data_IF_703165434238
#
_entry.id   IF_703165434238
#
_cell.length_a   1.000
_cell.length_b   1.000
_cell.length_c   1.000
_cell.angle_alpha   90.00
_cell.angle_beta   90.00
_cell.angle_gamma   90.00
#
_symmetry.space_group_name_H-M   'P 1'
#
loop_
_entity.id
_entity.type
_entity.pdbx_description
1 polymer ?
#
# COMPACT_ATOMS: atom_id res chain seq x y z
N UNK A 1 -15.20 8.05 -2.01
CA UNK A 1 -15.56 8.80 -1.44
C UNK A 1 -16.46 8.08 -0.02
N UNK A 2 -16.42 8.26 1.20
CA UNK A 2 -16.50 8.19 2.61
C UNK A 2 -17.50 6.87 2.24
N UNK A 3 -18.84 7.31 1.65
CA UNK A 3 -19.85 6.67 1.65
C UNK A 3 -19.58 4.97 1.04
N UNK A 4 -18.86 4.98 -0.14
CA UNK A 4 -17.91 3.70 -0.37
C UNK A 4 -16.85 3.50 0.25
N UNK A 5 -16.49 4.20 1.16
CA UNK A 5 -15.47 3.30 2.01
C UNK A 5 -13.90 3.76 1.66
N UNK A 6 -13.96 4.80 0.68
CA UNK A 6 -12.68 5.10 -0.14
C UNK A 6 -12.61 3.75 -1.08
N UNK A 7 -13.79 2.95 -1.72
CA UNK A 7 -12.58 1.92 -2.24
C UNK A 7 -13.12 2.44 -3.65
N UNK A 8 -11.94 1.99 -4.47
CA UNK A 8 -11.74 2.02 -5.63
C UNK A 8 -13.23 1.10 -6.90
N UNK A 9 -13.97 2.09 -7.64
CA UNK A 9 -15.06 2.02 -8.61
C UNK A 9 -14.40 1.71 -9.48
N UNK A 10 -13.93 0.26 -9.81
CA UNK A 10 -13.65 -0.28 -10.66
C UNK A 10 -14.16 0.01 -12.26
N UNK A 11 -15.19 -0.35 -12.49
CA UNK A 11 -15.74 0.92 -13.66
C UNK A 11 -15.45 2.06 -14.47
N UNK A 12 -15.26 2.93 -13.57
CA UNK A 12 -15.13 4.24 -13.76
C UNK A 12 -13.55 3.88 -13.42
N UNK A 13 -13.01 3.14 -12.81
CA UNK A 13 -11.30 3.04 -13.47
C UNK A 13 -11.25 2.63 -14.70
N UNK A 14 -11.79 1.53 -14.92
CA UNK A 14 -11.89 0.71 -16.66
C UNK A 14 -12.37 1.51 -17.23
N UNK A 15 -12.90 2.56 -17.17
CA UNK A 15 -13.76 3.84 -18.57
C UNK A 15 -12.24 4.92 -18.66
N UNK A 16 -11.48 5.41 -17.73
CA UNK A 16 -10.75 6.18 -17.64
C UNK A 16 -9.35 5.28 -18.67
N UNK A 17 -9.42 4.50 -18.73
CA UNK A 17 -7.97 3.37 -19.32
C UNK A 17 -8.36 4.23 -20.93
N UNK A 18 -7.22 4.28 -21.68
CA UNK A 18 -7.08 5.03 -23.02
C UNK A 18 -5.74 4.62 -23.82
N UNK A 19 -5.23 4.90 -24.93
CA UNK A 19 -4.40 4.52 -25.51
C UNK A 19 -2.82 5.70 -24.65
N UNK A 20 -3.47 6.42 -23.90
CA UNK A 20 -1.87 7.21 -23.41
C UNK A 20 -1.92 6.69 -21.91
N UNK A 21 -2.51 5.97 -21.55
CA UNK A 21 -2.45 5.30 -20.46
C UNK A 21 -1.47 4.33 -20.31
N UNK A 22 0.00 4.98 -19.48
CA UNK A 22 0.77 3.61 -19.47
C UNK A 22 1.12 2.97 -17.94
N UNK A 23 0.41 3.77 -16.84
CA UNK A 23 0.32 3.09 -15.61
C UNK A 23 -0.64 3.26 -15.04
N UNK A 24 -1.07 2.11 -13.75
CA UNK A 24 -1.82 2.32 -12.65
C UNK A 24 -1.28 2.08 -11.96
N UNK A 25 -1.28 3.09 -10.38
CA UNK A 25 -0.63 3.11 -9.09
C UNK A 25 -2.02 2.98 -8.24
N UNK A 26 -1.63 1.50 -7.36
CA UNK A 26 -2.46 1.20 -6.69
C UNK A 26 -2.03 0.90 -5.21
N UNK A 27 -2.70 1.98 -4.06
CA UNK A 27 -1.97 2.23 -2.64
C UNK A 27 -2.49 1.14 -2.30
N UNK A 28 -2.44 -0.01 -1.39
CA UNK A 28 -3.06 -0.79 -0.65
C UNK A 28 -2.60 -1.28 0.93
N UNK A 29 -2.91 -0.86 2.02
CA UNK A 29 -3.61 0.39 1.99
C UNK A 29 -3.44 1.56 1.92
N UNK A 30 -4.48 2.18 1.85
CA UNK A 30 -4.27 3.47 1.58
C UNK A 30 -4.02 4.76 1.97
N UNK A 31 -3.42 5.45 1.53
CA UNK A 31 -2.72 6.78 2.31
C UNK A 31 -3.45 7.88 1.52
N UNK A 32 -4.18 8.78 1.69
CA UNK A 32 -4.43 9.37 3.17
C UNK A 32 -5.73 8.26 3.89
N UNK A 33 -6.38 7.68 3.14
CA UNK A 33 -7.99 7.40 3.77
C UNK A 33 -7.81 6.24 4.73
N UNK A 34 -6.84 5.34 4.88
CA UNK A 34 -6.63 4.51 5.65
C UNK A 34 -7.62 3.25 4.80
N UNK A 35 -8.51 3.43 3.99
CA UNK A 35 -9.17 2.36 3.35
C UNK A 35 -8.37 1.28 2.81
N UNK A 36 -8.95 -0.34 3.34
CA UNK A 36 -7.65 -1.30 2.95
C UNK A 36 -8.64 -2.00 1.62
N UNK A 37 -8.27 -2.51 0.76
CA UNK A 37 -9.17 -3.14 -0.55
C UNK A 37 -8.58 -4.80 0.02
N UNK A 38 -9.65 -5.75 0.50
CA UNK A 38 -10.10 -7.34 0.45
C UNK A 38 -9.79 -8.13 -1.03
N UNK A 39 -9.28 -8.86 -0.76
CA UNK A 39 -8.91 -10.18 -1.43
C UNK A 39 -9.98 -9.93 -2.58
N UNK A 40 -11.04 -10.33 -2.36
CA UNK A 40 -12.35 -10.11 -3.48
C UNK A 40 -12.46 -9.01 -4.46
N UNK A 41 -12.03 -7.80 -3.79
CA UNK A 41 -12.08 -6.45 -4.25
C UNK A 41 -10.55 -6.49 -5.52
N UNK A 42 -9.55 -6.97 -5.31
CA UNK A 42 -7.99 -6.88 -5.60
C UNK A 42 -8.28 -8.01 -6.49
N UNK A 43 -9.08 -9.05 -6.94
CA UNK A 43 -9.44 -10.26 -7.42
C UNK A 43 -10.50 -9.43 -8.57
N UNK A 44 -11.34 -8.67 -9.19
CA UNK A 44 -11.90 -7.94 -9.78
C UNK A 44 -11.02 -6.99 -10.30
N UNK A 45 -10.28 -6.17 -9.45
CA UNK A 45 -9.02 -5.26 -10.57
C UNK A 45 -8.06 -5.99 -11.40
N UNK A 46 -7.91 -6.86 -10.77
CA UNK A 46 -6.92 -7.76 -11.73
C UNK A 46 -7.52 -8.26 -12.89
N UNK A 47 -8.82 -8.63 -12.57
CA UNK A 47 -9.43 -9.57 -13.91
C UNK A 47 -9.74 -8.31 -14.92
N UNK A 48 -10.11 -7.00 -14.39
CA UNK A 48 -10.11 -5.71 -15.33
C UNK A 48 -8.98 -5.13 -15.93
N UNK A 49 -8.00 -5.66 -15.00
CA UNK A 49 -6.94 -5.19 -15.74
C UNK A 49 -5.79 -6.01 -17.00
N UNK A 50 -6.11 -7.42 -16.49
CA UNK A 50 -5.77 -8.12 -17.45
C UNK A 50 -6.11 -7.84 -19.24
N UNK A 51 -7.40 -7.27 -19.00
CA UNK A 51 -7.58 -7.36 -21.03
C UNK A 51 -6.80 -5.58 -20.80
N UNK A 52 -5.92 -4.77 -20.36
CA UNK A 52 -5.03 -3.73 -20.69
C UNK A 52 -3.41 -4.46 -20.69
N UNK A 53 -3.06 -5.04 -21.46
CA UNK A 53 -1.41 -5.86 -21.35
C UNK A 53 -0.36 -4.87 -21.52
N UNK A 54 -0.79 -3.80 -22.11
CA UNK A 54 0.03 -2.53 -22.69
C UNK A 54 0.00 -1.55 -21.27
N UNK A 55 -0.54 -1.85 -20.25
CA UNK A 55 -0.60 -0.82 -18.89
C UNK A 55 -0.23 -1.73 -18.00
N UNK A 56 1.26 -0.86 -17.24
CA UNK A 56 2.02 -1.04 -16.09
C UNK A 56 1.10 -0.84 -14.80
N UNK A 57 1.12 -1.62 -13.98
CA UNK A 57 1.06 -1.67 -13.06
C UNK A 57 1.99 -1.61 -11.69
N UNK A 58 1.88 -0.30 -10.82
CA UNK A 58 2.52 -0.24 -9.99
C UNK A 58 1.05 -0.51 -8.47
N UNK A 59 2.18 -1.56 -7.70
CA UNK A 59 1.45 -1.47 -6.33
C UNK A 59 2.18 -1.30 -4.97
N UNK A 60 1.55 -0.14 -4.38
CA UNK A 60 2.64 0.50 -3.17
C UNK A 60 1.93 -0.25 -2.21
N UNK A 61 2.59 -1.11 -1.58
CA UNK A 61 2.01 -1.62 -0.12
C UNK A 61 2.85 -1.81 0.77
N UNK A 62 3.40 -0.59 1.24
CA UNK A 62 4.24 0.11 2.16
C UNK A 62 3.31 -0.14 3.73
N UNK A 63 2.32 -0.55 3.80
CA UNK A 63 1.64 -0.40 4.75
C UNK A 63 0.86 -1.91 4.83
N UNK A 64 1.84 -3.19 3.95
CA UNK A 64 1.11 -4.18 4.15
C UNK A 64 1.11 -5.42 4.89
N UNK A 65 1.80 -4.78 6.25
CA UNK A 65 1.86 -5.31 7.62
C UNK A 65 1.06 -4.64 8.77
N UNK A 66 0.41 -3.25 8.21
CA UNK A 66 -0.37 -2.50 9.05
C UNK A 66 -1.94 -2.78 8.63
N UNK A 67 -2.20 -3.57 8.93
CA UNK A 67 -3.74 -4.11 8.32
C UNK A 67 -4.21 -4.81 9.97
N UNK A 68 -5.63 -3.77 10.13
CA UNK A 68 -6.29 -4.03 11.27
C UNK A 68 -7.33 -5.29 10.88
N UNK A 69 -8.20 -5.97 12.12
CA UNK A 69 -8.92 -6.61 12.60
C UNK A 69 -8.94 -8.14 11.96
N UNK A 70 -7.69 -8.68 12.19
CA UNK A 70 -6.84 -9.81 11.63
C UNK A 70 -7.53 -9.90 9.94
N UNK A 71 -7.59 -9.27 9.02
CA UNK A 71 -6.91 -9.24 7.78
C UNK A 71 -5.46 -9.66 7.15
N UNK A 72 -5.85 -10.38 5.95
CA UNK A 72 -4.57 -10.46 5.21
C UNK A 72 -4.27 -9.34 4.15
N UNK A 73 -3.10 -9.48 3.92
CA UNK A 73 -2.09 -8.04 2.84
C UNK A 73 -2.83 -9.38 1.35
N UNK A 74 -3.94 -8.97 0.50
CA UNK A 74 -3.90 -9.90 -0.69
C UNK A 74 -2.41 -8.93 -1.67
N UNK A 75 -1.72 -9.36 -1.59
CA UNK A 75 -0.76 -8.63 -2.70
C UNK A 75 -0.89 -9.23 -3.78
N UNK A 76 -0.34 -8.26 -4.59
CA UNK A 76 -0.50 -7.93 -6.36
C UNK A 76 0.32 -8.86 -6.78
N UNK A 77 1.30 -9.78 -5.50
CA UNK A 77 2.18 -10.74 -6.60
C UNK A 77 1.66 -12.04 -6.53
N UNK A 78 0.42 -12.43 -5.59
CA UNK A 78 0.20 -13.32 -5.72
C UNK A 78 -0.63 -13.73 -6.89
N UNK A 79 -0.59 -12.83 -7.95
CA UNK A 79 -1.77 -12.97 -9.68
C UNK A 79 -0.31 -13.10 -10.92
N UNK A 80 -0.12 -14.32 -11.31
CA UNK A 80 1.03 -14.79 -12.38
C UNK A 80 0.29 -13.70 -13.63
N UNK A 81 -0.61 -13.58 -13.84
CA UNK A 81 -1.60 -12.76 -15.06
C UNK A 81 -1.09 -11.78 -15.47
N UNK A 82 -0.57 -10.69 -14.41
CA UNK A 82 0.11 -9.19 -14.70
C UNK A 82 1.31 -9.26 -14.28
N UNK A 83 1.79 -10.59 -13.43
CA UNK A 83 3.62 -10.02 -12.94
C UNK A 83 4.69 -9.59 -14.19
N UNK A 84 4.58 -10.12 -15.28
CA UNK A 84 5.19 -9.44 -16.25
C UNK A 84 5.28 -8.11 -16.83
N UNK A 85 4.39 -7.05 -15.63
CA UNK A 85 4.12 -5.68 -16.00
C UNK A 85 3.90 -4.91 -14.22
N UNK A 86 4.20 -5.79 -13.60
CA UNK A 86 4.31 -5.26 -12.08
C UNK A 86 4.86 -5.14 -11.71
N UNK A 87 5.01 -3.86 -10.72
CA UNK A 87 6.13 -3.03 -9.85
C UNK A 87 5.77 -3.42 -8.52
N UNK A 88 6.15 -3.74 -7.76
CA UNK A 88 5.30 -3.68 -6.08
C UNK A 88 6.55 -2.59 -5.39
N UNK A 89 6.04 -1.90 -4.76
CA UNK A 89 6.94 -1.24 -3.82
C UNK A 89 6.48 -1.64 -2.34
N UNK A 90 7.52 -1.61 -1.29
CA UNK A 90 7.19 -2.08 0.06
C UNK A 90 8.74 -1.59 0.86
N UNK A 91 8.58 -1.50 1.77
CA UNK A 91 9.75 -1.30 2.49
C UNK A 91 10.01 -1.19 3.99
N UNK A 92 10.83 -0.98 4.91
CA UNK A 92 11.19 -0.78 5.86
C UNK A 92 9.87 0.49 7.00
N UNK A 93 10.38 1.26 5.88
CA UNK A 93 9.95 2.94 6.88
C UNK A 93 8.69 2.62 7.87
N UNK A 94 7.32 1.88 7.49
CA UNK A 94 6.33 1.98 8.32
C UNK A 94 6.42 0.55 8.90
N UNK A 95 6.07 -0.57 8.64
CA UNK A 95 6.36 -2.00 9.60
C UNK A 95 7.07 -1.83 10.67
N UNK A 96 8.71 -1.24 10.46
CA UNK A 96 9.52 -1.10 11.49
C UNK A 96 9.57 -0.38 12.29
N UNK A 97 8.90 0.70 12.06
CA UNK A 97 9.09 2.21 12.39
C UNK A 97 10.72 2.78 12.32
N UNK A 98 10.88 2.19 10.82
CA UNK A 98 12.10 2.70 10.14
C UNK A 98 12.32 4.01 9.34
N UNK A 99 11.68 5.14 9.23
CA UNK A 99 11.72 6.15 8.16
C UNK A 99 12.49 6.71 7.92
N UNK A 100 13.61 6.95 9.11
CA UNK A 100 15.26 7.88 9.39
C UNK A 100 15.96 7.12 8.52
N UNK A 101 15.71 5.52 8.35
CA UNK A 101 16.42 4.26 7.93
C UNK A 101 16.92 4.80 6.10
N UNK A 102 15.80 5.21 5.73
CA UNK A 102 15.68 5.42 4.61
C UNK A 102 15.71 3.55 3.19
N UNK A 103 15.47 3.26 3.63
CA UNK A 103 15.17 1.45 3.02
C UNK A 103 14.29 1.38 2.80
N UNK A 104 14.39 0.82 1.66
CA UNK A 104 12.84 0.47 0.87
C UNK A 104 13.54 -1.04 -0.58
N UNK A 105 12.22 -1.11 -0.83
CA UNK A 105 12.67 -2.42 -1.88
C UNK A 105 11.51 -2.37 -3.04
N UNK A 106 11.60 -3.23 -4.02
CA UNK A 106 10.74 -2.78 -5.18
C UNK A 106 11.46 -4.45 -6.51
N UNK A 107 9.85 -4.76 -6.36
CA UNK A 107 9.82 -5.90 -7.19
C UNK A 107 9.75 -5.51 -8.56
N UNK A 108 10.50 -5.70 -9.76
CA UNK A 108 10.69 -5.09 -10.89
C UNK A 108 10.14 -6.78 -12.08
N UNK A 109 9.36 -6.12 -13.23
CA UNK A 109 9.35 -6.63 -14.53
C UNK A 109 10.81 -7.21 -14.70
N UNK A 110 11.42 -8.40 -15.13
CA UNK A 110 12.34 -8.41 -15.59
C UNK A 110 12.91 -7.72 -16.55
N UNK A 111 12.02 -6.96 -17.65
CA UNK A 111 12.38 -6.45 -19.05
C UNK A 111 12.94 -4.72 -18.43
N UNK A 112 12.43 -4.36 -17.22
CA UNK A 112 12.53 -3.07 -16.75
C UNK A 112 13.28 -3.38 -15.37
N UNK A 113 14.39 -3.82 -14.90
CA UNK A 113 15.46 -4.15 -13.94
C UNK A 113 16.51 -3.08 -14.00
N UNK A 114 16.99 -3.40 -15.20
CA UNK A 114 18.32 -2.92 -15.88
C UNK A 114 17.80 -1.23 -15.68
N UNK A 115 16.86 -0.81 -16.27
CA UNK A 115 16.53 0.69 -16.45
C UNK A 115 16.24 1.37 -14.84
N UNK A 116 15.68 0.10 -14.07
CA UNK A 116 14.88 0.99 -12.42
C UNK A 116 16.43 1.11 -12.08
N UNK A 117 17.46 -0.12 -12.29
CA UNK A 117 19.03 -0.33 -11.41
C UNK A 117 19.89 1.32 -12.17
N UNK A 118 19.87 1.32 -13.30
CA UNK A 118 20.08 2.77 -13.71
C UNK A 118 19.86 3.94 -13.03
N UNK A 119 18.49 4.18 -13.16
CA UNK A 119 17.87 5.55 -12.21
C UNK A 119 18.20 5.51 -10.71
N UNK A 120 18.10 4.33 -10.08
CA UNK A 120 18.43 4.48 -8.69
C UNK A 120 20.23 4.51 -8.48
N UNK A 121 20.79 4.08 -9.43
CA UNK A 121 22.57 4.81 -9.28
C UNK A 121 22.66 6.05 -9.56
N UNK A 122 22.02 6.59 -10.65
CA UNK A 122 22.74 8.33 -11.10
C UNK A 122 21.21 9.15 -9.97
N UNK A 123 20.39 8.35 -9.20
CA UNK A 123 19.42 9.37 -8.27
C UNK A 123 19.61 9.41 -6.58
N UNK A 124 20.30 8.03 -6.44
CA UNK A 124 20.87 8.18 -4.80
C UNK A 124 22.45 6.92 -4.81
N UNK A 125 22.60 6.81 -5.57
CA UNK A 125 23.75 5.49 -5.41
C UNK A 125 23.49 4.42 -4.98
N UNK A 126 23.35 4.31 -3.93
CA UNK A 126 23.10 3.18 -3.15
C UNK A 126 22.36 3.48 -1.95
N UNK A 127 21.48 2.28 -1.54
CA UNK A 127 21.16 2.52 0.26
C UNK A 127 22.13 2.70 0.84
N UNK A 128 22.50 3.14 2.28
CA UNK A 128 23.34 3.26 3.02
C UNK A 128 23.57 1.67 3.69
N UNK A 129 24.83 1.30 3.90
CA UNK A 129 25.01 -0.17 3.83
C UNK A 129 24.64 -0.75 5.27
N UNK A 130 24.80 0.44 6.32
CA UNK A 130 24.50 0.38 7.90
C UNK A 130 23.01 0.31 7.88
N UNK A 131 22.47 1.37 6.99
CA UNK A 131 20.46 0.42 7.09
C UNK A 131 20.39 -0.84 6.60
N UNK A 132 21.37 -1.02 5.01
CA UNK A 132 20.76 -2.69 4.66
C UNK A 132 21.28 -3.88 6.00
N UNK A 133 22.46 -3.80 6.79
CA UNK A 133 22.62 -4.85 7.80
C UNK A 133 21.11 -4.49 8.90
N UNK A 134 21.01 -3.17 9.43
CA UNK A 134 19.55 -2.96 9.96
C UNK A 134 18.51 -3.50 9.25
N UNK A 135 18.44 -3.79 8.49
CA UNK A 135 17.12 -3.96 7.22
C UNK A 135 17.02 -5.18 7.36
N UNK A 136 18.18 -6.13 7.22
CA UNK A 136 18.34 -7.68 7.43
C UNK A 136 18.09 -8.44 8.90
N UNK A 137 18.21 -7.48 10.09
CA UNK A 137 17.64 -7.95 11.63
C UNK A 137 16.75 -7.47 11.29
N UNK A 138 15.92 -7.01 11.07
CA UNK A 138 14.70 -6.51 10.82
C UNK A 138 13.96 -7.09 10.44
N UNK A 139 14.28 -7.98 9.25
CA UNK A 139 13.20 -8.75 8.74
C UNK A 139 13.81 -10.36 8.96
N UNK A 140 14.86 -10.35 9.52
CA UNK A 140 15.10 -11.90 10.31
C UNK A 140 15.11 -12.34 11.83
N UNK A 141 14.99 -11.35 12.19
CA UNK A 141 14.84 -11.35 13.72
C UNK A 141 13.10 -11.35 14.32
N UNK A 142 13.14 -10.98 15.44
CA UNK A 142 11.99 -11.25 16.15
C UNK A 142 10.81 -10.33 15.66
N UNK A 143 9.76 -10.83 15.51
CA UNK A 143 8.42 -10.15 15.05
C UNK A 143 7.76 -9.71 15.77
N UNK A 144 8.11 -9.90 17.31
CA UNK A 144 7.03 -9.57 18.69
C UNK A 144 6.90 -7.96 18.51
N UNK A 145 8.11 -7.13 18.32
CA UNK A 145 7.76 -5.31 18.32
C UNK A 145 6.90 -5.22 17.20
N UNK A 146 6.80 -5.93 15.63
CA UNK A 146 6.02 -5.69 15.34
C UNK A 146 4.25 -6.07 15.22
N UNK A 147 4.33 -6.91 15.53
CA UNK A 147 2.93 -7.62 16.45
C UNK A 147 2.68 -6.36 17.60
N UNK A 148 3.41 -6.20 18.86
CA UNK A 148 2.86 -5.06 19.47
C UNK A 148 2.14 -3.82 18.72
N UNK A 149 3.66 -3.42 17.88
CA UNK A 149 2.99 -1.91 17.36
C UNK A 149 1.75 -1.95 16.76
N UNK A 150 1.38 -3.36 15.91
CA UNK A 150 0.20 -3.25 15.09
C UNK A 150 -1.38 -3.63 16.22
N UNK A 151 -1.19 -3.94 17.23
CA UNK A 151 -1.95 -4.00 18.10
C UNK A 151 -2.16 -2.76 18.92
N UNK A 152 -0.99 -1.87 18.94
CA UNK A 152 -1.05 -0.37 19.97
C UNK A 152 -1.77 0.43 18.58
N UNK A 153 -1.52 0.33 17.26
CA UNK A 153 -1.77 1.12 16.17
C UNK A 153 -3.64 0.86 15.97
N UNK A 154 -4.60 -0.14 16.40
CA UNK A 154 -5.34 -0.84 15.90
C UNK A 154 -6.31 -0.23 17.18
N UNK A 155 -5.72 -0.35 18.39
CA UNK A 155 -6.18 0.71 19.40
C UNK A 155 -6.40 1.98 19.24
N UNK A 156 -5.60 2.56 18.89
CA UNK A 156 -5.65 3.85 18.74
C UNK A 156 -6.45 4.78 17.43
N UNK A 157 -6.15 3.88 16.65
CA UNK A 157 -7.18 3.42 15.56
C UNK A 157 -8.95 3.51 16.00
N UNK A 158 -9.15 3.10 16.97
CA UNK A 158 -10.18 2.46 17.43
C UNK A 158 -10.86 3.63 18.19
N UNK A 159 -9.61 4.63 18.83
CA UNK A 159 -10.13 5.22 19.93
C UNK A 159 -10.66 6.42 18.93
N UNK A 160 -9.68 6.95 18.10
CA UNK A 160 -9.50 8.08 17.16
C UNK A 160 -11.03 8.25 16.60
N UNK A 161 -11.50 6.69 15.78
CA UNK A 161 -12.80 6.88 15.12
C UNK A 161 -14.02 6.68 15.60
N UNK A 162 -13.38 6.59 16.99
CA UNK A 162 -15.05 7.11 17.63
C UNK A 162 -14.79 8.16 18.53
N UNK A 163 -13.33 9.15 19.00
CA UNK A 163 -13.69 10.56 18.93
C UNK A 163 -14.51 11.36 17.95
N UNK A 164 -13.99 10.80 16.61
CA UNK A 164 -14.24 11.72 15.41
C UNK A 164 -15.62 11.40 15.07
N UNK A 165 -16.15 10.53 15.04
CA UNK A 165 -17.67 10.25 14.82
C UNK A 165 -18.39 11.21 16.58
N UNK A 166 -17.74 10.80 17.66
CA UNK A 166 -18.49 11.67 18.45
C UNK A 166 -18.44 13.24 18.33
N UNK A 167 -18.14 13.94 17.59
CA UNK A 167 -17.89 15.31 17.24
C UNK A 167 -19.44 15.64 16.36
N UNK A 168 -20.32 16.71 16.72
CA UNK A 168 -20.96 17.35 15.41
C UNK A 168 -20.56 17.66 14.40
N UNK A 169 -21.14 17.44 13.16
CA UNK A 169 -20.91 17.53 11.94
C UNK A 169 -19.51 17.31 11.45
N UNK A 170 -19.18 15.79 12.11
CA UNK A 170 -17.60 15.18 11.62
C UNK A 170 -18.73 13.68 11.24
N UNK A 171 -17.62 13.50 10.58
CA UNK A 171 -18.03 11.84 10.26
C UNK A 171 -16.24 11.18 9.86
N UNK A 172 -16.39 10.30 9.89
CA UNK A 172 -14.89 9.05 9.78
C UNK A 172 -15.20 7.86 9.65
N UNK A 173 -14.67 7.54 8.48
CA UNK A 173 -14.88 5.80 7.78
C UNK A 173 -13.99 5.29 8.40
N UNK A 174 -14.16 4.16 8.86
CA UNK A 174 -13.20 3.24 9.94
C UNK A 174 -12.20 2.33 9.19
N UNK A 175 -11.11 2.85 9.45
CA UNK A 175 -9.78 2.48 8.70
C UNK A 175 -9.41 0.86 8.55
N UNK A 176 -9.10 0.52 7.65
CA UNK A 176 -8.87 -1.12 7.97
C UNK A 176 -7.34 -1.10 7.36
N UNK A 177 -6.74 -0.38 7.33
CA UNK A 177 -4.87 -0.13 7.50
C UNK A 177 -4.50 1.04 7.14
N UNK A 178 -2.93 1.11 7.09
CA UNK A 178 -2.25 2.12 7.54
C UNK A 178 -2.33 3.02 8.87
N UNK A 179 -2.08 3.92 9.05
CA UNK A 179 -1.93 4.91 10.70
C UNK A 179 -2.97 6.01 10.27
N UNK A 180 -4.08 6.31 9.61
CA UNK A 180 -4.69 7.22 9.20
C UNK A 180 -6.18 7.27 9.28
N UNK A 181 -6.68 8.40 9.87
CA UNK A 181 -8.10 8.71 9.82
C UNK A 181 -8.12 9.49 8.79
N UNK A 182 -9.48 9.96 8.30
CA UNK A 182 -9.78 10.83 6.66
C UNK A 182 -10.82 11.18 7.33
N UNK A 183 -11.39 12.26 8.45
CA UNK A 183 -12.84 12.35 8.87
C UNK A 183 -13.13 13.48 7.34
N UNK A 184 -14.40 13.45 7.62
CA UNK A 184 -15.38 14.46 6.91
C UNK A 184 -15.79 15.55 7.40
N UNK A 185 -15.48 16.98 7.26
CA UNK A 185 -16.28 18.19 7.97
C UNK A 185 -16.40 18.90 7.63
N UNK A 186 -17.06 18.69 6.48
CA UNK A 186 -17.86 19.61 5.81
C UNK A 186 -19.48 19.43 5.89
N UNK A 187 -20.20 18.41 6.54
CA UNK A 187 -21.31 19.04 7.13
C UNK A 187 -21.65 19.92 7.90
#
# INVERSE_FOLDING_TARGET
KEEDSFQINIKKMVSLINKKTRLIIINNPNNPTGSFMQKEKIDEIVKSLIKFPNVAILSDEIYSRLIFDNHEMPSLLKYPAIRNRLIVLDGWSKTYCMTGWRLGWGIWPSTLINHANKLAVNDHSCASAVSQIAGIEALRGSQKAVKKILKEFQERRNLIFEGLNSLKNVSCFKPGGAFYAFPNVSK
#
